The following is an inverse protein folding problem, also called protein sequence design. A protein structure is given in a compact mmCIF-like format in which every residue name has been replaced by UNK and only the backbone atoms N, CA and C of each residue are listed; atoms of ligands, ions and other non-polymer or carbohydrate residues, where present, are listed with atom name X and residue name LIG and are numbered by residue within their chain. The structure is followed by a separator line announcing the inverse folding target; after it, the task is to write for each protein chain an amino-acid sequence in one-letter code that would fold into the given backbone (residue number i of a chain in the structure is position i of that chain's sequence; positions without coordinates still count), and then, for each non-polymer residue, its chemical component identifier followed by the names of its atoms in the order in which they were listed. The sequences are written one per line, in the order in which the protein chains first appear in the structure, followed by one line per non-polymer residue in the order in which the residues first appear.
data_IF_921220360394
#
_entry.id   IF_921220360394
#
_cell.length_a   1.000
_cell.length_b   1.000
_cell.length_c   1.000
_cell.angle_alpha   90.00
_cell.angle_beta   90.00
_cell.angle_gamma   90.00
#
_symmetry.space_group_name_H-M   'P 1'
#
loop_
_entity.id
_entity.type
_entity.pdbx_description
1 polymer ?
#
# COMPACT_ATOMS: atom_id res chain seq x y z
N UNK A 1 -5.32 -54.62 28.36
CA UNK A 1 -5.48 -53.17 28.23
C UNK A 1 -4.88 -52.57 26.66
N UNK A 2 -5.38 -52.40 25.90
CA UNK A 2 -5.50 -52.73 24.39
C UNK A 2 -4.72 -51.29 24.22
N UNK A 3 -3.42 -51.31 23.72
CA UNK A 3 -2.85 -49.83 23.69
C UNK A 3 -3.61 -48.85 22.65
N UNK A 4 -4.07 -47.70 23.40
CA UNK A 4 -4.77 -46.78 22.02
C UNK A 4 -3.97 -46.14 20.89
N UNK A 5 -4.11 -46.07 19.93
CA UNK A 5 -3.10 -45.73 18.73
C UNK A 5 -3.33 -44.23 18.69
N UNK A 6 -2.39 -43.69 19.36
CA UNK A 6 -1.96 -41.99 19.71
C UNK A 6 -1.62 -41.29 18.06
N UNK A 7 -1.51 -42.03 17.20
CA UNK A 7 -0.64 -41.48 15.56
C UNK A 7 -1.31 -41.17 14.79
N UNK A 8 -2.58 -40.75 14.98
CA UNK A 8 -3.50 -40.48 14.43
C UNK A 8 -3.13 -38.53 13.97
N UNK A 9 -3.01 -37.64 14.76
CA UNK A 9 -2.84 -36.26 15.18
C UNK A 9 -1.29 -36.05 14.11
N UNK A 10 -0.16 -36.79 14.60
CA UNK A 10 0.57 -37.16 13.76
C UNK A 10 0.78 -37.05 12.46
N UNK A 11 0.20 -38.43 12.03
CA UNK A 11 -0.22 -38.68 10.69
C UNK A 11 -0.81 -37.77 9.97
N UNK A 12 -1.61 -36.78 10.39
CA UNK A 12 -2.88 -36.03 10.10
C UNK A 12 -1.91 -34.67 9.96
N UNK A 13 -1.29 -34.24 10.74
CA UNK A 13 -0.29 -32.97 10.16
C UNK A 13 0.84 -33.42 9.18
N UNK A 14 1.57 -34.10 9.68
CA UNK A 14 2.58 -34.41 8.85
C UNK A 14 3.18 -35.34 7.82
N UNK A 15 1.84 -35.87 7.75
CA UNK A 15 2.31 -37.36 6.75
C UNK A 15 1.09 -36.93 4.98
N UNK A 16 1.22 -37.81 4.61
CA UNK A 16 0.43 -37.81 3.29
C UNK A 16 -0.83 -38.05 3.18
N UNK A 17 -1.80 -37.76 2.86
CA UNK A 17 -3.58 -38.37 2.54
C UNK A 17 -3.31 -39.83 2.01
N UNK A 18 -2.59 -39.83 1.62
CA UNK A 18 -2.67 -41.44 1.31
C UNK A 18 -1.92 -42.14 2.21
N UNK A 19 -0.94 -41.92 3.40
CA UNK A 19 -0.31 -42.75 4.21
C UNK A 19 -1.29 -42.48 5.84
N UNK A 20 -1.87 -41.80 5.49
CA UNK A 20 -3.00 -41.68 6.76
C UNK A 20 -4.23 -42.62 6.51
N UNK A 21 -4.42 -42.71 5.32
CA UNK A 21 -5.73 -43.53 4.91
C UNK A 21 -5.59 -45.05 4.96
N UNK A 22 -4.15 -45.28 4.61
CA UNK A 22 -3.39 -46.62 4.56
C UNK A 22 -3.60 -47.31 6.33
N UNK A 23 -3.21 -46.26 6.65
CA UNK A 23 -3.22 -46.55 9.09
C UNK A 23 -4.87 -46.47 8.99
N UNK A 24 -5.24 -45.26 8.68
CA UNK A 24 -7.07 -45.75 9.27
C UNK A 24 -7.86 -46.97 8.59
N UNK A 25 -6.73 -47.60 7.25
CA UNK A 25 -8.00 -48.69 7.12
C UNK A 25 -7.22 -49.98 8.19
N UNK A 26 -6.00 -49.81 8.36
CA UNK A 26 -6.02 -50.67 9.11
C UNK A 26 -6.08 -50.85 11.22
N UNK A 27 -5.98 -49.37 11.33
CA UNK A 27 -6.52 -49.14 12.78
C UNK A 27 -7.71 -48.89 13.26
N UNK A 28 -8.37 -49.43 13.82
CA UNK A 28 -10.25 -48.91 14.08
C UNK A 28 -9.90 -48.21 15.15
N UNK A 29 -8.94 -47.67 15.85
CA UNK A 29 -9.47 -46.59 16.83
C UNK A 29 -9.42 -45.24 15.70
N UNK A 30 -8.10 -45.49 15.07
CA UNK A 30 -7.82 -44.43 14.11
C UNK A 30 -9.01 -43.87 13.11
N UNK A 31 -9.56 -44.88 12.92
CA UNK A 31 -11.11 -44.97 12.04
C UNK A 31 -12.37 -44.09 12.93
N UNK A 32 -12.13 -44.46 13.85
CA UNK A 32 -13.68 -43.45 14.79
C UNK A 32 -13.01 -41.89 14.49
N UNK A 33 -11.87 -41.75 15.00
CA UNK A 33 -10.84 -40.49 14.97
C UNK A 33 -11.35 -39.39 13.55
N UNK A 34 -10.91 -40.37 12.58
CA UNK A 34 -10.99 -40.50 11.66
C UNK A 34 -12.68 -39.77 10.91
N UNK A 35 -13.25 -40.54 11.62
CA UNK A 35 -15.09 -39.81 11.00
C UNK A 35 -15.72 -39.07 11.80
N UNK A 36 -14.80 -38.71 13.25
CA UNK A 36 -15.10 -37.82 13.89
C UNK A 36 -14.88 -36.45 13.25
N UNK A 37 -13.09 -36.48 12.65
CA UNK A 37 -12.70 -35.15 11.83
C UNK A 37 -13.51 -35.15 10.73
N UNK A 38 -14.17 -35.91 9.98
CA UNK A 38 -14.72 -35.89 8.47
C UNK A 38 -16.35 -34.98 9.18
N UNK A 39 -16.69 -35.40 10.12
CA UNK A 39 -18.32 -34.88 10.64
C UNK A 39 -17.90 -33.33 10.90
N UNK A 40 -16.80 -32.95 11.31
CA UNK A 40 -16.14 -31.93 11.98
C UNK A 40 -15.81 -30.46 11.04
N UNK A 41 -15.21 -31.63 9.93
CA UNK A 41 -14.54 -30.51 8.62
C UNK A 41 -16.15 -30.00 7.83
N UNK A 42 -16.88 -30.26 7.81
CA UNK A 42 -18.53 -29.48 7.50
C UNK A 42 -18.89 -27.84 8.17
N UNK A 43 -18.45 -28.79 9.13
CA UNK A 43 -18.94 -27.08 10.09
C UNK A 43 -17.73 -25.98 10.62
N UNK A 44 -16.63 -26.74 10.17
CA UNK A 44 -15.43 -25.69 9.89
C UNK A 44 -15.28 -24.77 8.36
N UNK A 45 -16.00 -25.56 7.24
CA UNK A 45 -15.79 -25.31 6.15
C UNK A 45 -17.03 -23.99 6.06
N UNK A 46 -17.90 -24.11 6.37
CA UNK A 46 -19.22 -22.78 6.73
C UNK A 46 -18.84 -21.46 7.21
N UNK A 47 -17.75 -21.74 8.76
CA UNK A 47 -17.38 -20.75 9.43
C UNK A 47 -16.41 -20.00 8.76
N UNK A 48 -15.68 -20.72 7.71
CA UNK A 48 -14.55 -20.06 7.00
C UNK A 48 -14.78 -19.18 6.07
N UNK A 49 -15.72 -19.51 5.56
CA UNK A 49 -16.04 -18.50 4.33
C UNK A 49 -16.76 -16.96 5.27
N UNK A 50 -17.79 -16.72 6.14
CA UNK A 50 -17.67 -15.65 6.98
C UNK A 50 -16.70 -15.37 7.20
N UNK A 51 -15.27 -15.86 8.10
CA UNK A 51 -14.30 -15.22 8.42
C UNK A 51 -13.08 -14.53 7.42
N UNK A 52 -13.63 -15.03 6.04
CA UNK A 52 -12.22 -14.96 5.20
C UNK A 52 -13.03 -13.52 4.41
N UNK A 53 -14.56 -13.32 4.64
CA UNK A 53 -15.61 -12.00 4.12
C UNK A 53 -15.03 -10.96 5.23
N UNK A 54 -14.81 -11.58 6.49
CA UNK A 54 -14.76 -10.67 7.62
C UNK A 54 -13.20 -9.65 7.40
N UNK A 55 -12.15 -10.75 7.34
CA UNK A 55 -10.64 -10.57 7.19
C UNK A 55 -10.67 -9.62 5.93
N UNK A 56 -11.31 -9.71 4.66
CA UNK A 56 -11.28 -9.14 3.54
C UNK A 56 -11.91 -7.64 3.67
N UNK A 57 -12.80 -7.43 4.10
CA UNK A 57 -13.30 -6.13 4.94
C UNK A 57 -12.42 -5.08 5.43
N UNK A 58 -11.60 -6.02 6.51
CA UNK A 58 -10.54 -4.86 7.26
C UNK A 58 -9.80 -4.48 6.20
N UNK A 59 -8.88 -5.12 5.22
CA UNK A 59 -8.09 -4.69 4.85
C UNK A 59 -8.27 -4.29 3.69
N UNK A 60 -9.24 -4.10 2.71
CA UNK A 60 -9.63 -2.84 2.49
C UNK A 60 -9.90 -1.20 3.28
N UNK A 61 -10.54 -1.56 4.19
CA UNK A 61 -10.54 -0.41 5.10
C UNK A 61 -9.30 0.14 5.09
N UNK A 62 -7.74 -0.65 5.03
CA UNK A 62 -6.65 0.06 5.94
C UNK A 62 -6.08 0.12 4.43
N UNK A 63 -6.31 -0.12 3.01
CA UNK A 63 -5.80 0.10 1.99
C UNK A 63 -6.39 1.82 1.65
N UNK A 64 -7.83 1.63 1.68
CA UNK A 64 -8.35 3.13 1.52
C UNK A 64 -7.54 4.29 2.38
N UNK A 65 -7.21 3.70 3.68
CA UNK A 65 -6.32 5.32 4.37
C UNK A 65 -5.41 5.18 3.69
N UNK A 66 -4.55 4.50 3.42
CA UNK A 66 -3.36 4.63 3.15
C UNK A 66 -3.37 5.02 1.88
N UNK A 67 -4.44 5.05 1.03
CA UNK A 67 -4.77 5.87 -0.25
C UNK A 67 -4.82 6.63 -0.16
N UNK A 68 -5.78 7.10 0.58
CA UNK A 68 -6.04 8.82 1.43
C UNK A 68 -4.74 9.58 1.58
N UNK A 69 -4.03 9.29 2.44
CA UNK A 69 -3.07 9.89 3.20
C UNK A 69 -2.04 10.02 2.09
N UNK A 70 -1.91 8.91 1.17
CA UNK A 70 -0.52 9.24 0.39
C UNK A 70 -1.22 10.69 -0.86
N UNK A 71 -2.13 10.52 -1.36
CA UNK A 71 -3.17 11.58 -2.28
C UNK A 71 -2.56 12.53 -1.98
N UNK A 72 -3.22 12.90 -0.40
CA UNK A 72 -2.73 14.25 0.35
C UNK A 72 -1.80 14.73 0.58
N UNK A 73 -0.92 13.47 0.68
CA UNK A 73 1.32 14.21 0.22
C UNK A 73 1.36 14.46 -0.69
N UNK A 74 1.13 13.47 -2.14
CA UNK A 74 1.71 14.32 -3.09
C UNK A 74 0.84 15.52 -3.49
N UNK A 75 0.01 15.93 -3.10
CA UNK A 75 -1.01 16.96 -3.61
C UNK A 75 -0.42 18.28 -2.58
N UNK A 76 0.24 18.16 -1.50
CA UNK A 76 1.16 18.70 -0.51
C UNK A 76 2.57 19.33 -1.51
N UNK A 77 2.98 18.12 -1.31
CA UNK A 77 4.07 18.31 -2.29
C UNK A 77 4.51 18.54 -3.37
N UNK A 78 3.51 18.43 -4.56
CA UNK A 78 3.41 19.09 -5.59
C UNK A 78 2.91 20.85 -5.58
N UNK A 79 1.90 21.19 -4.28
CA UNK A 79 1.63 22.48 -4.19
C UNK A 79 3.38 23.22 -3.27
N UNK A 80 3.74 22.63 -3.08
CA UNK A 80 5.09 22.91 -2.44
C UNK A 80 6.24 23.18 -3.56
N UNK A 81 6.47 22.26 -4.16
CA UNK A 81 6.92 22.85 -5.78
C UNK A 81 6.98 23.86 -6.24
N UNK A 82 5.23 23.86 -6.71
CA UNK A 82 4.84 25.13 -7.44
C UNK A 82 4.96 25.87 -6.82
N UNK A 83 4.68 25.99 -6.05
CA UNK A 83 4.95 27.63 -5.02
C UNK A 83 6.29 27.93 -4.59
N UNK A 84 7.03 27.42 -4.84
CA UNK A 84 8.70 27.71 -5.07
C UNK A 84 9.22 27.80 -6.08
N UNK A 85 8.92 27.26 -7.05
CA UNK A 85 9.01 27.36 -8.70
C UNK A 85 8.79 28.78 -8.83
N UNK A 86 7.35 29.32 -8.59
CA UNK A 86 6.96 30.25 -9.01
C UNK A 86 7.52 31.68 -8.38
N UNK A 87 7.71 31.82 -6.88
CA UNK A 87 8.72 32.84 -6.08
C UNK A 87 10.32 32.73 -7.04
N UNK A 88 10.96 31.89 -7.21
CA UNK A 88 11.90 31.93 -7.52
C UNK A 88 12.05 32.50 -9.07
N UNK A 89 11.39 32.06 -9.50
CA UNK A 89 11.55 33.09 -11.01
C UNK A 89 10.42 34.54 -10.99
N UNK A 90 9.75 34.57 -10.32
CA UNK A 90 9.09 36.16 -9.99
C UNK A 90 10.51 36.79 -9.40
N UNK A 91 11.16 36.76 -8.60
CA UNK A 91 12.09 37.35 -8.01
C UNK A 91 13.57 37.50 -8.76
N UNK A 92 13.75 36.39 -9.42
CA UNK A 92 14.89 36.61 -10.20
C UNK A 92 14.94 37.24 -11.17
N UNK A 93 13.44 36.97 -12.12
CA UNK A 93 12.96 38.32 -13.29
C UNK A 93 12.92 39.72 -12.63
N UNK A 94 12.50 39.98 -11.63
CA UNK A 94 12.95 41.51 -11.43
C UNK A 94 13.77 41.93 -10.66
N UNK A 95 14.96 41.20 -10.44
CA UNK A 95 16.33 41.10 -9.82
C UNK A 95 16.68 41.87 -11.55
N UNK A 96 17.01 40.82 -11.99
CA UNK A 96 17.43 41.27 -13.64
C UNK A 96 16.74 42.68 -14.78
N UNK A 97 15.39 42.67 -14.28
CA UNK A 97 14.90 43.80 -14.76
C UNK A 97 15.44 45.14 -13.84
N UNK A 98 15.29 45.18 -13.11
CA UNK A 98 16.48 46.36 -11.83
C UNK A 98 17.79 46.39 -12.38
N UNK A 99 18.90 44.98 -12.30
CA UNK A 99 19.68 45.54 -12.95
C UNK A 99 19.98 45.72 -14.56
N UNK A 100 19.45 45.33 -15.03
CA UNK A 100 19.02 46.30 -16.95
C UNK A 100 18.44 48.05 -16.23
N UNK A 101 17.82 48.01 -15.78
CA UNK A 101 17.53 49.56 -15.57
C UNK A 101 18.61 50.06 -15.28
N UNK A 102 19.17 49.93 -14.16
CA UNK A 102 20.71 50.38 -13.29
C UNK A 102 21.64 50.54 -14.41
N UNK A 103 21.75 49.72 -15.61
CA UNK A 103 22.62 49.56 -16.48
C UNK A 103 22.17 50.95 -17.49
N UNK A 104 21.02 50.80 -17.92
CA UNK A 104 20.51 51.56 -18.88
C UNK A 104 20.25 53.36 -18.69
N UNK A 105 20.77 53.80 -16.72
CA UNK A 105 20.68 54.57 -16.45
C UNK A 105 21.98 55.12 -16.19
N UNK A 106 23.25 54.53 -16.52
CA UNK A 106 24.72 54.45 -16.35
C UNK A 106 25.07 55.05 -17.86
N UNK A 107 24.65 54.18 -18.94
CA UNK A 107 24.90 54.16 -20.31
C UNK A 107 24.43 55.53 -20.96
N UNK A 108 23.36 56.17 -20.38
CA UNK A 108 23.54 57.44 -20.64
C UNK A 108 21.60 57.18 -22.00
N UNK A 109 21.22 55.72 -22.35
CA UNK A 109 20.22 55.91 -23.18
C UNK A 109 19.18 56.36 -23.20
N UNK A 110 18.58 57.30 -23.80
CA UNK A 110 16.92 57.60 -23.72
C UNK A 110 16.02 56.26 -23.15
N UNK A 111 15.61 56.29 -22.19
CA UNK A 111 14.46 55.37 -21.82
C UNK A 111 13.23 56.02 -21.32
N UNK A 112 12.41 55.07 -21.47
CA UNK A 112 10.44 55.94 -21.35
C UNK A 112 10.57 55.89 -19.59
N UNK A 113 9.86 55.90 -19.44
CA UNK A 113 9.01 55.94 -17.97
C UNK A 113 8.55 54.38 -17.43
N UNK A 114 8.97 53.59 -18.17
CA UNK A 114 8.72 52.32 -17.90
C UNK A 114 10.25 51.47 -18.08
N UNK A 115 10.97 52.24 -18.75
CA UNK A 115 12.29 51.40 -18.54
C UNK A 115 12.98 50.64 -19.94
N UNK A 116 12.22 51.30 -20.57
CA UNK A 116 12.24 50.96 -22.08
C UNK A 116 12.64 51.33 -23.33
N UNK A 117 13.48 51.12 -24.07
CA UNK A 117 14.36 52.07 -25.36
C UNK A 117 13.36 52.44 -25.78
N UNK A 118 13.95 53.80 -25.90
CA UNK A 118 12.63 54.63 -27.04
C UNK A 118 13.76 55.15 -27.93
N UNK A 119 13.33 53.94 -29.08
CA UNK A 119 14.09 54.29 -30.36
C UNK A 119 13.06 55.19 -31.16
N UNK A 120 14.12 56.52 -31.40
CA UNK A 120 13.35 57.36 -32.67
C UNK A 120 13.33 57.51 -34.34
#
# INVERSE_FOLDING_TARGET
MSEKCSKYEALFLFSSEEQLLEHVKNCADCKEEHEKMQKTRSLVQEVKSHYLETSKKSVKKNVLKVAATMTVLFLAYFSFTYGFFTEEYDVNSKIAAMEAEAFTSEIGLPTDEYGLFVVY
#
